data_IF_990175665517
#
_entry.id   IF_990175665517
#
_cell.length_a   1.000
_cell.length_b   1.000
_cell.length_c   1.000
_cell.angle_alpha   90.00
_cell.angle_beta   90.00
_cell.angle_gamma   90.00
#
_symmetry.space_group_name_H-M   'P 1'
#
loop_
_entity.id
_entity.type
_entity.pdbx_description
1 polymer ?
#
# COMPACT_ATOMS: atom_id res chain seq x y z
N UNK A 1 4.95 -19.47 7.28
CA UNK A 1 5.09 -18.70 5.67
C UNK A 1 5.38 -17.34 6.08
N UNK A 2 6.50 -16.65 5.25
CA UNK A 2 6.21 -15.08 6.06
C UNK A 2 6.26 -14.60 4.68
N UNK A 3 6.73 -13.41 5.13
CA UNK A 3 6.29 -12.24 4.36
C UNK A 3 7.26 -11.12 3.66
N UNK A 4 7.26 -10.87 2.36
CA UNK A 4 7.74 -9.28 2.28
C UNK A 4 6.93 -8.38 1.99
N UNK A 5 6.81 -7.20 2.12
CA UNK A 5 6.47 -5.70 1.87
C UNK A 5 7.38 -4.88 0.82
N UNK A 6 7.18 -4.77 -0.49
CA UNK A 6 7.97 -4.15 -1.15
C UNK A 6 7.16 -2.96 -1.96
N UNK A 7 7.94 -1.93 -1.63
CA UNK A 7 6.95 -0.46 -1.82
C UNK A 7 8.31 0.27 -3.08
N UNK A 8 7.31 0.67 -3.86
CA UNK A 8 7.82 1.73 -4.77
C UNK A 8 7.17 2.92 -5.40
N UNK A 9 7.69 4.45 -4.97
CA UNK A 9 6.85 5.58 -5.26
C UNK A 9 7.63 6.13 -6.20
N UNK A 10 7.19 6.79 -7.17
CA UNK A 10 7.54 7.53 -8.42
C UNK A 10 6.67 9.03 -7.78
N UNK A 11 7.77 10.26 -7.79
CA UNK A 11 7.40 11.13 -7.00
C UNK A 11 8.37 12.54 -7.89
N UNK A 12 7.82 13.49 -8.51
CA UNK A 12 8.84 14.86 -9.47
C UNK A 12 9.97 14.15 -10.20
N UNK A 13 10.02 12.90 -10.66
CA UNK A 13 10.89 12.64 -11.28
C UNK A 13 11.79 11.55 -10.54
N UNK A 14 11.63 11.45 -9.36
CA UNK A 14 12.25 10.73 -8.48
C UNK A 14 11.99 9.11 -8.35
N UNK A 15 12.55 7.94 -8.12
CA UNK A 15 12.28 7.01 -7.76
C UNK A 15 12.46 6.53 -6.37
N UNK A 16 11.85 6.13 -5.54
CA UNK A 16 11.88 5.56 -4.18
C UNK A 16 11.73 4.16 -4.10
N UNK A 17 12.41 2.84 -3.70
CA UNK A 17 12.51 1.83 -3.46
C UNK A 17 12.59 1.09 -1.78
N UNK A 18 11.29 0.45 -1.21
CA UNK A 18 11.36 0.19 0.00
C UNK A 18 11.14 -1.45 0.54
N UNK A 19 11.75 -1.82 1.21
CA UNK A 19 11.06 -3.40 1.81
C UNK A 19 11.59 -3.64 3.12
N UNK A 20 10.08 -4.20 3.66
CA UNK A 20 10.08 -4.37 4.83
C UNK A 20 9.60 -6.24 4.94
N UNK A 21 10.32 -6.73 5.86
CA UNK A 21 10.28 -8.29 6.10
C UNK A 21 11.24 -9.41 6.05
N UNK A 22 12.72 -8.19 4.81
CA UNK A 22 13.29 -8.96 4.45
C UNK A 22 14.83 -9.44 5.26
N UNK A 23 15.63 -10.52 5.29
CA UNK A 23 16.67 -10.01 6.27
C UNK A 23 16.54 -10.36 7.64
N UNK A 24 16.82 -9.48 8.47
CA UNK A 24 16.47 -9.47 9.68
C UNK A 24 15.43 -9.19 10.18
N UNK A 25 14.91 -8.22 9.48
CA UNK A 25 13.37 -7.88 9.67
C UNK A 25 12.43 -8.84 9.03
N UNK A 26 11.64 -9.14 10.46
CA UNK A 26 11.06 -10.59 9.74
C UNK A 26 9.36 -10.20 9.88
N UNK A 27 8.61 -10.63 8.88
CA UNK A 27 7.22 -10.18 8.88
C UNK A 27 6.71 -11.55 8.87
N UNK A 28 6.22 -12.43 10.02
CA UNK A 28 5.90 -13.50 10.37
C UNK A 28 4.63 -14.17 10.44
N UNK A 29 3.81 -12.92 10.13
CA UNK A 29 2.32 -13.01 9.96
C UNK A 29 1.41 -12.33 8.71
N UNK A 30 0.49 -12.64 8.16
CA UNK A 30 -0.25 -11.74 7.37
C UNK A 30 -0.97 -10.65 7.65
N UNK A 31 -1.69 -10.74 9.13
CA UNK A 31 -1.99 -9.67 9.77
C UNK A 31 -0.78 -8.04 9.80
N UNK A 32 0.73 -9.29 10.03
CA UNK A 32 1.55 -7.93 10.06
C UNK A 32 2.08 -7.32 9.18
N UNK A 33 1.84 -8.34 8.36
CA UNK A 33 2.28 -7.91 6.60
C UNK A 33 1.36 -6.68 5.80
N UNK A 34 -0.14 -7.00 6.51
CA UNK A 34 -1.22 -6.04 6.10
C UNK A 34 -1.11 -4.71 6.76
N UNK A 35 -0.67 -4.75 8.50
CA UNK A 35 -0.46 -3.61 9.39
C UNK A 35 0.85 -2.97 8.54
N UNK A 36 1.62 -3.38 8.12
CA UNK A 36 3.22 -2.73 7.14
C UNK A 36 2.85 -2.34 6.34
N UNK A 37 1.93 -3.03 5.66
CA UNK A 37 1.67 -1.92 3.84
C UNK A 37 0.71 -1.02 4.61
N UNK A 38 0.16 -1.27 5.21
CA UNK A 38 -0.87 0.48 5.18
C UNK A 38 -0.22 1.25 6.40
N UNK A 39 0.10 0.72 6.95
CA UNK A 39 1.45 2.09 7.79
C UNK A 39 2.31 2.80 6.57
N UNK A 40 2.86 1.73 5.57
CA UNK A 40 3.34 2.61 4.47
C UNK A 40 2.54 3.47 3.54
N UNK A 41 1.44 2.85 3.01
CA UNK A 41 0.50 3.14 2.48
C UNK A 41 0.32 5.27 2.94
N UNK A 42 -0.33 5.00 4.21
CA UNK A 42 -0.98 6.32 4.98
C UNK A 42 0.35 7.62 5.33
N UNK A 43 1.82 6.80 5.37
CA UNK A 43 3.19 7.38 5.36
C UNK A 43 3.00 7.99 3.96
N UNK A 44 2.82 7.18 2.84
CA UNK A 44 3.77 7.49 1.53
C UNK A 44 2.68 8.59 1.38
N UNK A 45 1.09 8.44 1.29
CA UNK A 45 0.13 9.59 1.29
C UNK A 45 0.25 10.99 1.71
N UNK A 46 0.38 10.98 3.10
CA UNK A 46 0.82 11.87 3.80
C UNK A 46 1.90 12.72 3.38
N UNK A 47 2.97 12.02 2.75
CA UNK A 47 4.07 12.60 2.98
C UNK A 47 4.36 13.08 0.94
N UNK A 48 3.59 13.08 0.75
CA UNK A 48 3.20 13.15 -0.51
C UNK A 48 3.10 14.88 -0.97
N UNK A 49 2.12 15.39 -0.50
CA UNK A 49 2.13 17.07 -0.34
C UNK A 49 1.22 17.58 -1.22
N UNK A 50 0.29 16.24 -1.87
CA UNK A 50 -0.30 16.46 -3.03
C UNK A 50 -2.13 16.63 -2.71
N UNK A 51 -2.43 17.70 -2.66
CA UNK A 51 -3.79 17.96 -2.20
C UNK A 51 -4.86 16.90 -2.85
N UNK A 52 -4.62 16.55 -3.64
CA UNK A 52 -5.98 15.40 -4.61
C UNK A 52 -5.68 13.78 -4.03
N UNK A 53 -4.54 13.77 -3.21
CA UNK A 53 -4.76 12.33 -2.59
C UNK A 53 -5.12 12.61 -0.63
N UNK A 54 -4.97 14.12 -0.67
CA UNK A 54 -5.54 14.52 1.11
C UNK A 54 -6.81 13.31 1.43
N UNK A 55 -7.78 13.64 0.53
CA UNK A 55 -9.09 13.04 0.83
C UNK A 55 -8.90 11.66 0.47
N UNK A 56 -7.84 10.97 -0.15
CA UNK A 56 -7.45 9.09 -0.10
C UNK A 56 -7.07 8.86 1.17
N UNK A 57 -5.73 9.62 1.54
CA UNK A 57 -5.14 9.46 2.64
C UNK A 57 -5.73 9.93 3.84
N UNK A 58 -7.20 10.36 4.03
CA UNK A 58 -8.21 10.94 5.26
C UNK A 58 -8.88 9.48 5.43
N UNK A 59 -9.24 8.85 4.08
CA UNK A 59 -9.86 7.40 3.50
C UNK A 59 -9.33 6.48 4.59
N UNK A 60 -7.96 6.49 4.41
CA UNK A 60 -7.09 5.23 4.53
C UNK A 60 -6.77 5.42 5.70
N UNK A 61 -6.33 6.82 6.26
CA UNK A 61 -6.72 6.93 7.84
C UNK A 61 -7.65 6.46 8.69
N UNK A 62 -9.17 6.75 8.33
CA UNK A 62 -10.02 6.62 8.93
C UNK A 62 -10.80 4.76 9.13
N UNK A 63 -10.32 4.16 7.37
CA UNK A 63 -10.29 2.77 7.28
C UNK A 63 -9.72 2.21 8.48
N UNK A 64 -10.38 1.07 9.40
CA UNK A 64 -10.12 0.26 9.97
C UNK A 64 -9.61 -1.43 9.40
N UNK A 65 -8.42 -1.09 8.46
CA UNK A 65 -7.89 -1.43 7.28
C UNK A 65 -7.22 -3.11 8.36
N UNK A 66 -7.64 -4.18 8.34
CA UNK A 66 -7.60 -5.14 9.75
C UNK A 66 -7.53 -6.64 8.53
N UNK A 67 -8.03 -6.48 7.62
CA UNK A 67 -8.72 -8.10 7.06
C UNK A 67 -8.52 -7.23 5.39
N UNK A 68 -8.65 -8.68 4.49
CA UNK A 68 -8.60 -8.31 2.71
C UNK A 68 -9.88 -7.57 2.56
N UNK A 69 -11.56 -8.22 3.37
CA UNK A 69 -12.25 -7.62 2.97
C UNK A 69 -12.10 -5.82 3.23
N UNK A 70 -11.43 -5.35 4.56
CA UNK A 70 -11.51 -3.71 4.55
C UNK A 70 -10.58 -3.05 3.66
N UNK A 71 -9.44 -4.13 2.66
CA UNK A 71 -8.68 -3.36 2.28
C UNK A 71 -9.92 -3.32 0.77
N UNK A 72 -10.22 -4.82 0.20
CA UNK A 72 -11.50 -4.82 -0.89
C UNK A 72 -12.76 -3.33 -0.64
N UNK A 73 -13.14 -3.35 0.85
CA UNK A 73 -13.90 -2.14 0.72
C UNK A 73 -13.64 -0.59 0.34
N UNK A 74 -12.26 -0.80 0.63
CA UNK A 74 -11.41 0.84 0.34
C UNK A 74 -11.40 1.09 -1.10
N UNK A 75 -10.35 -0.17 -1.42
CA UNK A 75 -10.51 -0.09 -3.02
C UNK A 75 -11.79 0.32 -3.55
N UNK A 76 -13.21 -0.58 -3.26
CA UNK A 76 -13.87 -0.46 -4.26
C UNK A 76 -14.97 1.09 -3.66
N UNK A 77 -14.30 1.90 -2.32
CA UNK A 77 -14.76 3.45 -2.04
C UNK A 77 -13.78 3.94 -3.20
N UNK A 78 -12.75 4.08 -3.65
CA UNK A 78 -11.57 5.18 -3.53
C UNK A 78 -11.04 4.57 -5.34
N UNK A 79 -11.97 3.80 -5.80
CA UNK A 79 -11.61 2.94 -7.08
C UNK A 79 -11.15 3.99 -8.35
N UNK A 80 -11.33 5.39 -7.99
CA UNK A 80 -10.39 6.01 -9.01
C UNK A 80 -9.11 7.06 -8.78
N UNK A 81 -8.34 6.51 -7.67
CA UNK A 81 -7.27 6.89 -7.08
C UNK A 81 -6.53 5.67 -6.59
N UNK A 82 -6.99 4.46 -6.08
CA UNK A 82 -6.47 3.72 -5.42
C UNK A 82 -7.12 2.00 -5.81
N UNK A 83 -5.71 1.01 -5.86
CA UNK A 83 -6.56 -0.16 -6.77
C UNK A 83 -5.88 -1.34 -6.21
N UNK A 84 -6.89 -2.24 -5.81
CA UNK A 84 -6.15 -3.24 -4.93
C UNK A 84 -6.27 -5.02 -6.00
N UNK A 85 -5.06 -5.65 -6.61
CA UNK A 85 -5.06 -6.26 -7.41
C UNK A 85 -4.77 -7.57 -6.17
N UNK A 86 -5.78 -8.31 -6.26
CA UNK A 86 -5.28 -10.24 -5.62
C UNK A 86 -4.48 -11.23 -6.50
N UNK A 87 -3.38 -11.85 -6.32
CA UNK A 87 -2.73 -13.05 -7.14
C UNK A 87 -3.53 -13.90 -6.33
N UNK A 88 -3.26 -14.09 -4.99
CA UNK A 88 -4.02 -15.18 -4.09
C UNK A 88 -4.30 -14.47 -2.80
N UNK A 89 -4.51 -15.89 -1.49
CA UNK A 89 -5.44 -15.01 -0.58
C UNK A 89 -4.15 -14.35 0.36
N UNK A 90 -2.97 -13.93 0.14
CA UNK A 90 -2.08 -13.59 0.89
C UNK A 90 -1.15 -13.12 -0.36
N UNK A 91 -1.20 -12.97 -1.15
CA UNK A 91 -0.29 -12.10 -2.17
C UNK A 91 -1.26 -11.18 -2.76
N UNK A 92 -0.79 -10.05 -3.11
CA UNK A 92 -1.93 -8.38 -3.32
C UNK A 92 -0.70 -7.54 -3.48
N UNK A 93 -1.58 -6.25 -4.59
CA UNK A 93 -1.07 -5.36 -4.66
C UNK A 93 -1.69 -4.28 -4.44
N UNK A 94 -1.53 -2.97 -4.15
CA UNK A 94 -1.84 -1.46 -3.93
C UNK A 94 -1.36 -0.18 -4.85
N UNK A 95 -2.13 -0.49 -5.79
CA UNK A 95 -1.60 0.69 -6.65
C UNK A 95 -2.39 1.79 -6.19
N UNK A 96 -0.99 3.17 -6.68
CA UNK A 96 -1.91 4.62 -6.43
C UNK A 96 -1.58 5.63 -7.26
N UNK A 97 -2.15 5.87 -7.92
CA UNK A 97 -1.75 7.33 -9.07
C UNK A 97 -2.61 8.57 -8.84
N UNK A 98 -1.95 9.25 -9.24
CA UNK A 98 -2.63 10.75 -9.16
C UNK A 98 -3.35 11.04 -10.75
N UNK A 99 -4.30 11.91 -10.76
CA UNK A 99 -4.78 12.23 -11.89
C UNK A 99 -3.66 12.76 -13.10
N UNK A 100 -2.85 13.72 -12.25
CA UNK A 100 -1.83 14.10 -13.45
C UNK A 100 -0.65 13.14 -13.53
N UNK A 101 -0.72 11.76 -13.37
CA UNK A 101 0.46 10.77 -13.65
C UNK A 101 1.59 11.10 -12.84
N UNK A 102 1.95 12.09 -11.81
CA UNK A 102 3.35 12.66 -11.02
C UNK A 102 3.32 11.81 -10.27
N UNK A 103 2.56 11.30 -9.86
CA UNK A 103 2.32 10.47 -8.37
C UNK A 103 2.03 9.53 -9.07
N UNK A 104 2.58 8.28 -8.75
CA UNK A 104 2.59 6.68 -8.58
C UNK A 104 3.30 6.06 -7.30
N UNK A 105 2.52 5.35 -6.74
CA UNK A 105 2.65 4.10 -5.68
C UNK A 105 2.23 3.09 -6.19
N UNK A 106 2.99 1.95 -5.72
CA UNK A 106 2.91 0.65 -6.05
C UNK A 106 3.64 0.03 -4.43
N UNK A 107 2.90 -0.94 -4.25
CA UNK A 107 2.81 -1.56 -2.64
C UNK A 107 2.70 -2.79 -2.92
N UNK A 108 3.58 -4.10 -2.97
CA UNK A 108 3.03 -5.63 -2.76
C UNK A 108 3.70 -6.17 -1.39
N UNK A 109 2.18 -7.17 -0.87
CA UNK A 109 2.87 -7.89 -0.31
C UNK A 109 2.86 -8.99 -0.79
N UNK A 110 3.90 -10.01 -0.49
CA UNK A 110 3.81 -11.15 -0.76
C UNK A 110 4.29 -12.28 0.26
N UNK A 111 4.23 -13.50 -0.10
CA UNK A 111 4.43 -14.76 0.72
C UNK A 111 5.81 -15.01 0.39
N UNK A 112 6.76 -15.66 1.41
CA UNK A 112 8.35 -16.07 0.85
C UNK A 112 8.69 -16.48 2.07
N UNK A 113 9.05 -17.87 0.86
CA UNK A 113 9.58 -19.05 2.18
C UNK A 113 8.90 -20.47 1.17
#
# INVERSE_FOLDING_TARGET
MRFAVIGATYHEKSLSVFTEGLDDDRIESFKSALQSVISLLQGELTDTGIKELDELAAQVQKSTLVTSDDLNDLDNQTSDQLHVSWFDEHHFVIDVMDKSEKYQLHLEVEPIG
#
